data_IF_292506297268
#
_entry.id   IF_292506297268
#
_cell.length_a   1.000
_cell.length_b   1.000
_cell.length_c   1.000
_cell.angle_alpha   90.00
_cell.angle_beta   90.00
_cell.angle_gamma   90.00
#
_symmetry.space_group_name_H-M   'P 1'
#
loop_
_entity.id
_entity.type
_entity.pdbx_description
1 polymer ?
#
# COMPACT_ATOMS: atom_id res chain seq x y z
N UNK A 1 -2.06 9.13 32.39
CA UNK A 1 -1.02 8.24 32.67
C UNK A 1 -0.48 6.94 32.28
N UNK A 2 -2.09 5.88 32.41
CA UNK A 2 -2.53 4.06 32.06
C UNK A 2 -1.63 4.46 30.28
N UNK A 3 -2.44 4.73 29.26
CA UNK A 3 -1.60 4.99 28.05
C UNK A 3 -0.15 5.18 27.90
N UNK A 4 0.51 5.92 28.30
CA UNK A 4 1.86 5.87 28.32
C UNK A 4 2.47 4.71 29.00
N UNK A 5 2.17 3.91 29.98
CA UNK A 5 2.86 2.86 30.55
C UNK A 5 2.27 1.73 29.90
N UNK A 6 1.41 1.75 29.01
CA UNK A 6 0.83 0.48 27.76
C UNK A 6 1.67 1.05 26.82
N UNK A 7 2.07 1.79 26.33
CA UNK A 7 3.12 2.16 25.41
C UNK A 7 4.39 1.84 25.50
N UNK A 8 4.86 2.35 26.72
CA UNK A 8 6.13 1.60 27.63
C UNK A 8 6.40 -0.03 27.52
N UNK A 9 5.48 -0.52 28.03
CA UNK A 9 4.91 -1.69 27.65
C UNK A 9 5.50 -2.43 26.19
N UNK A 10 4.56 -1.93 25.70
CA UNK A 10 4.25 -2.40 24.48
C UNK A 10 5.93 -2.34 23.41
N UNK A 11 6.44 -1.00 23.76
CA UNK A 11 8.00 -0.77 23.29
C UNK A 11 9.16 -2.24 23.71
N UNK A 12 8.82 -2.15 24.55
CA UNK A 12 9.90 -2.93 25.60
C UNK A 12 9.59 -4.10 25.73
N UNK A 13 8.35 -4.77 25.16
CA UNK A 13 8.21 -6.57 25.23
C UNK A 13 7.89 -7.06 23.28
N UNK A 14 7.40 -6.32 22.49
CA UNK A 14 6.86 -6.33 21.27
C UNK A 14 7.50 -5.73 20.23
N UNK A 15 8.53 -6.47 19.36
CA UNK A 15 9.09 -6.20 18.16
C UNK A 15 8.88 -5.37 17.59
N UNK A 16 8.65 -4.43 16.86
CA UNK A 16 7.91 -4.30 15.77
C UNK A 16 8.55 -4.70 14.11
N UNK A 17 8.24 -5.57 13.35
CA UNK A 17 8.30 -6.04 12.10
C UNK A 17 7.61 -5.28 10.87
N UNK A 18 7.76 -3.95 11.01
CA UNK A 18 7.60 -2.67 9.62
C UNK A 18 8.04 -3.08 8.22
N UNK A 19 7.35 -3.42 8.01
CA UNK A 19 7.40 -3.47 6.28
C UNK A 19 6.58 -2.42 5.51
N UNK A 20 6.90 -2.02 4.57
CA UNK A 20 5.53 -1.25 3.56
C UNK A 20 4.68 -2.43 3.30
N UNK A 21 3.47 -2.01 2.47
CA UNK A 21 2.33 -3.36 2.15
C UNK A 21 2.72 -4.05 0.82
N UNK A 22 3.79 -3.09 -0.20
CA UNK A 22 4.23 -3.65 -1.62
C UNK A 22 5.50 -3.16 -1.75
N UNK A 23 6.31 -3.58 -2.15
CA UNK A 23 7.31 -3.14 -2.81
C UNK A 23 6.96 -2.27 -4.34
N UNK A 24 8.38 -1.30 -4.44
CA UNK A 24 8.20 -0.17 -5.20
C UNK A 24 8.39 -0.27 -6.99
N UNK A 25 8.63 -1.88 -7.39
CA UNK A 25 9.09 -1.84 -8.71
C UNK A 25 7.65 -2.94 -8.70
N UNK A 26 6.79 -3.66 -8.05
CA UNK A 26 5.42 -3.64 -8.43
C UNK A 26 4.08 -2.98 -9.23
N UNK A 27 3.78 -3.37 -9.98
CA UNK A 27 2.90 -2.50 -11.11
C UNK A 27 1.95 -1.71 -10.38
N UNK A 28 1.43 -0.65 -11.22
CA UNK A 28 0.84 0.35 -10.34
C UNK A 28 -0.98 -0.29 -10.43
N UNK A 29 -1.09 -1.05 -10.99
CA UNK A 29 -2.53 -2.26 -10.64
C UNK A 29 -2.25 -2.83 -9.49
N UNK A 30 -1.44 -3.52 -9.65
CA UNK A 30 -1.15 -4.44 -8.13
C UNK A 30 -0.79 -3.55 -6.74
N UNK A 31 -0.25 -2.65 -6.93
CA UNK A 31 0.03 -1.62 -5.84
C UNK A 31 -1.63 -1.16 -5.71
N UNK A 32 -2.68 -0.68 -6.24
CA UNK A 32 -3.71 -0.24 -5.80
C UNK A 32 -4.37 -1.61 -5.25
N UNK A 33 -4.56 -2.39 -6.12
CA UNK A 33 -4.88 -3.28 -5.51
C UNK A 33 -4.63 -4.02 -4.18
N UNK A 34 -3.07 -4.15 -4.07
CA UNK A 34 -2.80 -4.52 -2.71
C UNK A 34 -3.25 -3.74 -1.59
N UNK A 35 -3.32 -2.21 -1.37
CA UNK A 35 -4.02 -0.98 -0.97
C UNK A 35 -5.39 -1.68 -0.86
N UNK A 36 -6.29 -2.00 -1.72
CA UNK A 36 -7.77 -2.04 -2.14
C UNK A 36 -7.97 -3.30 -1.03
N UNK A 37 -7.16 -4.26 -0.91
CA UNK A 37 -7.76 -5.62 -0.99
C UNK A 37 -6.71 -5.90 1.29
N UNK A 38 -5.73 -5.24 1.66
CA UNK A 38 -5.17 -5.36 2.21
C UNK A 38 -5.51 -4.69 3.30
N UNK A 39 -5.72 -3.06 3.14
CA UNK A 39 -6.22 -2.26 3.87
C UNK A 39 -7.69 -1.56 4.00
N UNK A 40 -8.46 -1.89 3.07
CA UNK A 40 -9.73 -1.30 2.75
C UNK A 40 -10.32 -2.38 2.62
N UNK A 41 -10.30 -3.64 2.61
CA UNK A 41 -10.60 -5.01 2.94
C UNK A 41 -11.70 -5.05 1.67
N UNK A 42 -11.09 -4.86 0.33
CA UNK A 42 -12.52 -4.79 -0.80
C UNK A 42 -12.11 -6.26 -1.75
N UNK A 43 -12.40 -6.73 -2.24
CA UNK A 43 -12.61 -8.15 -2.91
C UNK A 43 -11.55 -7.82 -4.05
N UNK A 44 -11.50 -6.68 -4.80
CA UNK A 44 -10.46 -6.27 -5.99
C UNK A 44 -10.92 -5.01 -6.43
N UNK A 45 -10.57 -4.64 -7.38
CA UNK A 45 -10.61 -3.24 -8.23
C UNK A 45 -11.01 -3.24 -9.43
N UNK A 46 -11.74 -2.63 -10.22
CA UNK A 46 -12.22 -2.44 -11.30
C UNK A 46 -11.83 -1.46 -11.92
N UNK A 47 -11.62 -1.38 -12.92
CA UNK A 47 -10.92 0.20 -13.87
C UNK A 47 -12.06 0.43 -15.04
N UNK A 48 -12.32 1.68 -15.19
CA UNK A 48 -12.50 2.08 -16.06
C UNK A 48 -11.60 2.25 -17.22
N UNK A 49 -12.54 2.34 -18.51
CA UNK A 49 -11.55 2.48 -19.56
C UNK A 49 -10.74 3.76 -20.06
N UNK A 50 -10.81 4.90 -19.39
CA UNK A 50 -9.97 5.62 -19.17
C UNK A 50 -9.25 6.13 -18.05
N UNK A 51 -9.15 5.22 -16.48
CA UNK A 51 -8.64 4.87 -15.85
C UNK A 51 -7.57 3.65 -16.11
N UNK A 52 -7.75 2.69 -17.29
CA UNK A 52 -6.64 1.92 -18.07
C UNK A 52 -5.81 2.74 -18.77
N UNK A 53 -6.36 3.45 -19.37
CA UNK A 53 -5.20 4.01 -20.47
C UNK A 53 -4.54 5.22 -19.89
N UNK A 54 -4.79 6.03 -18.73
CA UNK A 54 -4.50 6.58 -17.80
C UNK A 54 -3.00 5.74 -17.36
N UNK A 55 -3.45 4.68 -16.61
CA UNK A 55 -2.29 3.87 -16.00
C UNK A 55 -0.99 3.14 -16.74
N UNK A 56 -1.63 2.94 -17.89
CA UNK A 56 -0.77 2.67 -19.10
C UNK A 56 0.10 3.99 -19.14
N UNK A 57 -0.35 5.15 -19.92
CA UNK A 57 0.53 5.84 -19.89
C UNK A 57 1.53 6.34 -19.05
N UNK A 58 0.99 6.50 -17.82
CA UNK A 58 1.98 6.46 -16.74
C UNK A 58 3.40 5.69 -16.55
N UNK A 59 2.77 4.59 -16.60
CA UNK A 59 3.82 3.51 -16.84
C UNK A 59 4.82 4.10 -18.15
N UNK A 60 4.75 4.37 -19.36
CA UNK A 60 5.24 4.46 -20.69
C UNK A 60 6.06 5.91 -19.95
N UNK A 61 5.11 6.51 -19.27
CA UNK A 61 6.38 7.91 -18.72
C UNK A 61 7.64 7.64 -18.07
N UNK A 62 7.41 6.43 -17.55
CA UNK A 62 8.76 5.60 -16.73
C UNK A 62 8.35 6.38 -15.10
N UNK A 63 7.23 6.30 -14.70
CA UNK A 63 6.60 7.07 -13.15
C UNK A 63 5.72 5.41 -13.13
N UNK A 64 6.38 4.43 -13.70
CA UNK A 64 5.23 3.13 -12.93
C UNK A 64 6.04 2.52 -11.38
N UNK A 65 7.20 3.02 -11.08
CA UNK A 65 7.97 2.41 -10.03
C UNK A 65 7.88 3.71 -8.47
N UNK A 66 6.82 4.89 -8.90
CA UNK A 66 6.15 5.82 -8.35
C UNK A 66 5.45 4.71 -6.89
N UNK A 67 5.69 5.35 -5.88
CA UNK A 67 4.44 4.52 -4.83
C UNK A 67 2.84 5.10 -5.20
N UNK A 68 2.19 4.16 -4.93
CA UNK A 68 0.36 4.71 -4.82
C UNK A 68 0.28 5.10 -3.25
#
# INVERSE_FOLDING_TARGET
EELARMVMNTLNNKKSSYEPIYPLDMSLTDKIDTIATKIYGADGVTYTPAAARQLQKITELGFGNLPV
#
